data_IF_172528474592
#
_entry.id   IF_172528474592
#
_cell.length_a   1.000
_cell.length_b   1.000
_cell.length_c   1.000
_cell.angle_alpha   90.00
_cell.angle_beta   90.00
_cell.angle_gamma   90.00
#
_symmetry.space_group_name_H-M   'P 1'
#
loop_
_entity.id
_entity.type
_entity.pdbx_description
1 polymer ?
#
# COMPACT_ATOMS: atom_id res chain seq x y z
N UNK A 1 25.17 1.25 -18.53
CA UNK A 1 24.26 1.52 -18.00
C UNK A 1 22.82 0.99 -18.08
N UNK A 2 21.92 0.90 -16.67
CA UNK A 2 21.30 0.57 -16.72
C UNK A 2 19.93 1.52 -16.47
N UNK A 3 19.12 1.59 -18.04
CA UNK A 3 18.54 2.54 -17.82
C UNK A 3 16.69 2.25 -17.34
N UNK A 4 17.07 2.15 -16.21
CA UNK A 4 15.87 1.80 -15.28
C UNK A 4 14.25 2.80 -15.45
N UNK A 5 13.69 2.68 -16.63
CA UNK A 5 12.38 3.31 -16.75
C UNK A 5 11.28 3.01 -15.70
N UNK A 6 11.59 2.00 -15.62
CA UNK A 6 10.31 0.75 -14.74
C UNK A 6 11.20 -0.31 -13.92
N UNK A 7 10.70 -0.08 -12.97
CA UNK A 7 11.28 -0.98 -12.14
C UNK A 7 9.21 -1.55 -11.48
N UNK A 8 9.44 -2.83 -11.79
CA UNK A 8 8.44 -3.61 -11.34
C UNK A 8 8.56 -4.28 -9.57
N UNK A 9 8.28 -3.52 -8.42
CA UNK A 9 8.39 -4.31 -7.39
C UNK A 9 7.24 -4.75 -6.63
N UNK A 10 6.78 -6.14 -7.07
CA UNK A 10 6.05 -7.03 -6.61
C UNK A 10 5.44 -6.94 -5.21
N UNK A 11 5.25 -6.07 -4.98
CA UNK A 11 4.94 -6.08 -3.33
C UNK A 11 4.05 -4.51 -3.42
N UNK A 12 3.26 -4.93 -2.19
CA UNK A 12 1.72 -3.91 -1.61
C UNK A 12 1.49 -4.17 -0.27
N UNK A 13 0.53 -3.00 0.05
CA UNK A 13 0.48 -2.99 1.64
C UNK A 13 -0.60 -3.94 1.42
N UNK A 14 0.08 -5.25 2.98
CA UNK A 14 -0.81 -6.47 3.37
C UNK A 14 -1.71 -5.82 4.43
N UNK A 15 -3.11 -5.68 5.06
CA UNK A 15 -3.71 -5.51 6.06
C UNK A 15 -3.78 -7.11 7.18
N UNK A 16 -3.58 -6.98 8.07
CA UNK A 16 -3.24 -8.06 9.04
C UNK A 16 -3.96 -8.13 10.54
N UNK A 17 -4.28 -8.94 11.10
CA UNK A 17 -4.69 -9.17 12.59
C UNK A 17 -3.90 -10.30 12.99
N UNK A 18 -4.26 -10.68 14.14
CA UNK A 18 -3.55 -11.99 14.75
C UNK A 18 -4.50 -13.01 13.93
N UNK A 19 -5.68 -13.13 13.12
CA UNK A 19 -6.40 -13.99 13.12
C UNK A 19 -5.98 -14.53 11.13
N UNK A 20 -6.00 -12.58 10.64
CA UNK A 20 -6.59 -13.00 9.02
C UNK A 20 -5.41 -12.15 8.36
N UNK A 21 -5.47 -11.74 7.62
CA UNK A 21 -4.52 -11.08 6.17
C UNK A 21 -5.18 -11.11 5.23
N UNK A 22 -4.96 -9.64 4.36
CA UNK A 22 -5.69 -9.71 3.08
C UNK A 22 -4.28 -9.14 2.49
N UNK A 23 -3.94 -9.87 1.74
CA UNK A 23 -2.57 -9.63 0.62
C UNK A 23 -2.90 -8.97 0.11
N UNK A 24 -1.60 -8.34 -0.65
CA UNK A 24 -1.64 -7.19 -1.56
C UNK A 24 -2.37 -7.57 -3.22
N UNK A 25 -2.97 -7.23 -3.79
CA UNK A 25 -3.73 -7.45 -4.60
C UNK A 25 -3.22 -6.96 -6.15
N UNK A 26 -3.85 -8.07 -7.43
CA UNK A 26 -3.06 -7.42 -8.45
C UNK A 26 -3.39 -6.28 -8.63
N UNK A 27 -2.14 -5.44 -9.27
CA UNK A 27 -1.77 -3.88 -9.98
C UNK A 27 -2.10 -2.63 -8.94
N UNK A 28 -1.89 -3.15 -7.91
CA UNK A 28 -2.14 -2.11 -6.84
C UNK A 28 -0.42 -2.76 -6.38
N UNK A 29 0.70 -1.79 -5.95
CA UNK A 29 1.68 -1.61 -5.51
C UNK A 29 2.01 -0.81 -4.61
N UNK A 30 3.43 -0.97 -4.01
CA UNK A 30 3.66 -0.19 -2.32
C UNK A 30 3.37 1.14 -3.21
N UNK A 31 4.18 1.65 -3.98
CA UNK A 31 4.03 2.68 -4.84
C UNK A 31 2.74 3.55 -4.60
N UNK A 32 1.66 2.77 -4.04
CA UNK A 32 0.41 3.66 -3.79
C UNK A 32 -0.08 3.60 -2.71
N UNK A 33 1.07 3.34 -1.76
CA UNK A 33 0.70 3.87 -0.12
C UNK A 33 0.20 4.78 0.30
N UNK A 34 0.41 6.49 -0.20
CA UNK A 34 0.44 7.45 -0.01
C UNK A 34 -1.07 7.56 -0.55
N UNK A 35 -1.33 7.05 -1.68
CA UNK A 35 -3.10 7.25 -2.05
C UNK A 35 -4.04 6.15 -1.10
N UNK A 36 -3.82 5.14 -0.51
CA UNK A 36 -4.23 4.31 0.94
C UNK A 36 -4.23 5.59 1.84
N UNK A 37 -3.00 6.18 2.54
CA UNK A 37 -3.23 7.19 3.52
C UNK A 37 -4.17 8.68 3.32
N UNK A 38 -4.12 8.68 2.05
CA UNK A 38 -5.04 10.11 1.95
C UNK A 38 -6.27 10.02 1.75
N UNK A 39 -7.05 8.16 1.08
CA UNK A 39 -7.82 7.81 1.72
C UNK A 39 -8.46 7.66 2.81
N UNK A 40 -7.56 7.02 3.86
CA UNK A 40 -8.43 7.17 5.37
C UNK A 40 -8.60 8.10 5.58
N UNK A 41 -7.35 8.93 5.75
CA UNK A 41 -7.58 10.59 6.23
C UNK A 41 -8.79 11.26 5.99
N UNK A 42 -9.18 11.32 4.27
CA UNK A 42 -10.40 11.90 4.57
C UNK A 42 -11.83 10.89 3.91
N UNK A 43 -11.99 9.82 4.33
CA UNK A 43 -13.06 8.78 4.44
C UNK A 43 -13.06 8.31 3.17
N UNK A 44 -12.68 8.24 2.06
CA UNK A 44 -12.67 7.98 1.00
C UNK A 44 -12.29 6.48 0.44
N UNK A 45 -12.89 6.39 -0.99
CA UNK A 45 -12.95 4.95 -1.77
C UNK A 45 -11.27 5.27 -1.80
N UNK A 46 -10.59 4.31 -2.33
CA UNK A 46 -9.28 4.06 -2.97
C UNK A 46 -9.18 2.66 -3.71
N UNK A 47 -8.61 2.49 -4.64
CA UNK A 47 -8.23 1.35 -5.39
C UNK A 47 -7.06 0.49 -4.94
N UNK A 48 -7.65 -0.92 -4.09
CA UNK A 48 -6.52 -1.50 -3.81
C UNK A 48 -6.01 -2.64 -4.14
N UNK A 49 -6.47 -3.21 -5.88
CA UNK A 49 -5.94 -3.46 -6.87
C UNK A 49 -7.20 -4.71 -7.01
N UNK A 50 -7.00 -5.38 -7.95
CA UNK A 50 -8.49 -6.36 -8.66
C UNK A 50 -7.80 -8.07 -8.26
N UNK A 51 -8.88 -8.90 -8.35
CA UNK A 51 -8.73 -10.11 -7.82
C UNK A 51 -8.10 -10.66 -7.12
N UNK A 52 -8.50 -10.29 -5.60
CA UNK A 52 -9.76 -9.84 -4.88
C UNK A 52 -9.32 -8.09 -5.28
N UNK A 53 -10.77 -7.76 -5.51
CA UNK A 53 -10.76 -6.20 -5.11
C UNK A 53 -11.32 -5.70 -3.64
N UNK A 54 -10.20 -5.52 -2.66
CA UNK A 54 -10.25 -5.18 -1.44
C UNK A 54 -11.17 -3.78 -1.25
N UNK A 55 -12.18 -3.66 -0.21
CA UNK A 55 -12.53 -2.41 -0.29
C UNK A 55 -12.67 -1.77 0.90
N UNK A 56 -12.76 -0.47 1.56
CA UNK A 56 -12.89 0.22 2.53
C UNK A 56 -14.17 0.67 2.85
N UNK A 57 -14.62 0.21 4.19
CA UNK A 57 -15.77 0.48 4.74
C UNK A 57 -15.42 1.45 5.88
N UNK A 58 -16.10 2.72 6.43
CA UNK A 58 -15.76 3.58 7.44
C UNK A 58 -16.40 3.59 8.20
N UNK A 59 -16.52 3.28 9.56
CA UNK A 59 -17.91 3.18 10.36
C UNK A 59 -17.00 4.06 11.79
N UNK A 60 -18.23 4.53 12.06
CA UNK A 60 -17.70 5.45 13.27
C UNK A 60 -16.00 6.12 13.16
N UNK A 61 -15.71 5.71 14.42
CA UNK A 61 -13.73 5.77 14.59
C UNK A 61 -13.37 4.70 13.85
N UNK A 62 -13.66 3.48 13.01
CA UNK A 62 -13.34 2.22 12.56
C UNK A 62 -13.07 2.35 10.99
N UNK A 63 -12.31 1.43 10.49
CA UNK A 63 -11.87 1.23 9.35
C UNK A 63 -11.96 -0.48 9.07
N UNK A 64 -12.66 -0.72 8.01
CA UNK A 64 -12.91 -2.02 7.67
C UNK A 64 -12.47 -2.32 6.30
N UNK A 65 -11.10 -3.28 6.25
CA UNK A 65 -10.62 -3.24 5.15
C UNK A 65 -11.30 -4.91 4.68
N UNK A 66 -12.12 -4.96 4.01
CA UNK A 66 -12.82 -6.30 3.07
C UNK A 66 -11.90 -6.69 2.48
N UNK A 67 -11.80 -8.46 2.49
CA UNK A 67 -11.70 -9.21 1.57
C UNK A 67 -11.53 -8.78 0.13
N UNK A 68 -12.42 -8.45 -0.40
CA UNK A 68 -13.27 -8.21 -1.85
C UNK A 68 -13.99 -7.28 -2.13
N UNK A 69 -14.66 -7.33 -2.92
CA UNK A 69 -15.73 -6.32 -3.57
C UNK A 69 -17.20 -6.14 -2.48
N UNK A 70 -16.81 -5.69 -1.40
CA UNK A 70 -18.21 -5.91 -0.61
C UNK A 70 -19.10 -4.97 -0.58
N UNK A 71 -18.77 -3.60 -1.22
CA UNK A 71 -19.43 -2.81 -1.27
C UNK A 71 -20.30 -2.33 -3.08
N UNK A 72 -19.95 -3.63 -3.38
CA UNK A 72 -20.43 -3.88 -5.08
C UNK A 72 -19.95 -2.46 -6.06
N UNK A 73 -18.34 -1.74 -5.67
CA UNK A 73 -18.03 -0.95 -6.77
C UNK A 73 -18.37 -1.47 -8.05
N UNK A 74 -17.10 -3.21 -8.29
CA UNK A 74 -16.79 -4.11 -9.61
C UNK A 74 -18.18 -4.28 -9.49
N UNK A 75 -18.31 -5.44 -9.13
CA UNK A 75 -19.74 -6.48 -9.35
C UNK A 75 -20.79 -5.49 -8.42
N UNK A 76 -21.50 -5.53 -9.63
CA UNK A 76 -22.97 -5.27 -8.90
C UNK A 76 -24.18 -6.36 -8.84
N UNK A 77 -23.87 -7.49 -9.32
CA UNK A 77 -24.32 -8.69 -9.27
C UNK A 77 -24.13 -9.67 -8.43
N UNK A 78 -23.54 -9.42 -7.24
CA UNK A 78 -23.04 -10.20 -6.23
C UNK A 78 -24.27 -10.80 -5.63
N UNK A 79 -24.10 -12.43 -5.40
CA UNK A 79 -24.70 -12.79 -4.73
C UNK A 79 -24.64 -13.05 -2.76
N UNK A 80 -25.53 -13.47 -2.03
CA UNK A 80 -25.49 -14.10 -0.26
C UNK A 80 -24.15 -14.84 -0.79
N UNK A 81 -24.57 -15.92 -1.40
CA UNK A 81 -23.09 -16.69 -0.97
C UNK A 81 -21.58 -16.01 -1.30
N UNK A 82 -21.54 -15.54 -2.39
CA UNK A 82 -20.27 -14.79 -2.13
C UNK A 82 -20.12 -13.86 -1.61
N UNK A 83 -21.02 -12.62 -0.58
CA UNK A 83 -20.95 -11.88 -0.14
C UNK A 83 -20.69 -12.20 1.59
N UNK A 84 -20.98 -13.57 2.04
CA UNK A 84 -20.89 -14.24 2.79
C UNK A 84 -19.32 -14.95 3.54
N UNK A 85 -18.55 -14.57 2.33
CA UNK A 85 -16.99 -15.61 1.72
C UNK A 85 -16.54 -14.33 2.21
N UNK A 86 -16.67 -13.20 2.34
CA UNK A 86 -15.88 -12.10 2.25
C UNK A 86 -15.70 -11.82 3.94
N UNK A 87 -14.51 -11.19 3.84
CA UNK A 87 -14.60 -11.09 5.44
C UNK A 87 -13.55 -9.57 5.40
N UNK A 88 -13.55 -8.94 6.73
CA UNK A 88 -13.07 -8.25 7.06
C UNK A 88 -11.99 -8.11 8.17
N UNK A 89 -10.97 -7.05 7.84
CA UNK A 89 -10.36 -6.45 9.11
C UNK A 89 -10.08 -5.44 9.80
N UNK A 90 -11.09 -5.25 10.74
CA UNK A 90 -11.34 -3.65 11.63
C UNK A 90 -9.90 -2.91 12.23
N UNK A 91 -9.65 -1.84 11.82
CA UNK A 91 -8.98 -1.30 12.51
C UNK A 91 -9.22 -0.03 13.26
N UNK A 92 -8.91 0.79 14.20
CA UNK A 92 -9.22 2.14 14.76
C UNK A 92 -8.28 2.83 13.68
N UNK A 93 -9.44 3.76 13.77
CA UNK A 93 -8.80 4.69 11.83
C UNK A 93 -7.40 5.37 12.29
N UNK A 94 -7.27 6.03 13.79
CA UNK A 94 -5.93 7.08 14.24
C UNK A 94 -4.69 5.73 14.23
N UNK A 95 -4.97 4.66 14.52
CA UNK A 95 -4.12 3.55 14.63
C UNK A 95 -3.74 3.27 13.10
N UNK A 96 -4.45 3.29 12.28
CA UNK A 96 -4.13 2.85 10.59
C UNK A 96 -3.49 3.94 10.46
N UNK A 97 -3.97 5.20 10.17
CA UNK A 97 -3.16 6.51 9.99
C UNK A 97 -1.71 6.29 10.24
N UNK A 98 -1.32 6.20 11.33
CA UNK A 98 -0.35 5.91 12.07
C UNK A 98 0.47 4.92 11.46
N UNK A 99 0.04 3.63 11.52
CA UNK A 99 1.14 2.61 10.52
C UNK A 99 0.85 2.95 9.24
N UNK A 100 0.09 3.51 8.71
CA UNK A 100 0.31 4.05 7.25
C UNK A 100 1.52 5.18 6.65
N UNK A 101 1.30 6.27 8.19
CA UNK A 101 2.48 6.86 8.32
C UNK A 101 4.11 6.48 8.00
N UNK A 102 4.08 5.52 9.08
CA UNK A 102 4.70 4.68 9.29
C UNK A 102 5.95 4.16 7.99
N UNK A 103 5.09 3.63 7.20
CA UNK A 103 5.82 3.61 5.55
C UNK A 103 6.54 3.89 5.18
N UNK A 104 6.15 5.35 5.44
CA UNK A 104 7.39 6.18 4.75
C UNK A 104 8.75 6.71 5.35
N UNK A 105 8.65 6.29 7.06
CA UNK A 105 10.20 6.36 7.33
C UNK A 105 10.50 4.53 7.00
N UNK A 106 9.94 3.81 6.88
CA UNK A 106 10.31 2.25 6.97
C UNK A 106 10.88 2.27 5.68
N UNK A 107 10.31 3.17 4.26
CA UNK A 107 10.46 2.72 2.85
C UNK A 107 12.30 4.00 2.78
N UNK A 108 12.18 4.88 3.72
CA UNK A 108 13.39 5.44 3.51
C UNK A 108 14.59 4.90 4.45
N UNK A 109 14.21 4.24 5.63
CA UNK A 109 15.37 3.40 6.12
C UNK A 109 15.87 2.19 5.28
N UNK A 110 14.71 1.50 4.66
CA UNK A 110 15.39 0.50 3.79
C UNK A 110 16.06 1.02 2.72
N UNK A 111 16.29 2.41 2.28
CA UNK A 111 16.99 2.81 1.39
C UNK A 111 18.22 2.67 1.77
N UNK A 112 18.23 3.60 2.80
CA UNK A 112 19.80 3.44 3.67
C UNK A 112 19.96 2.45 4.28
N UNK A 113 19.83 1.45 4.51
CA UNK A 113 20.12 0.43 5.32
C UNK A 113 20.82 -0.94 4.80
N UNK A 114 19.72 -1.00 3.39
CA UNK A 114 19.70 -2.08 2.95
C UNK A 114 19.92 -2.07 1.26
N UNK A 115 19.03 -1.33 0.97
CA UNK A 115 19.43 -0.85 -0.85
C UNK A 115 21.12 0.15 -0.93
N UNK A 116 21.43 0.92 -0.40
CA UNK A 116 22.30 1.78 -0.53
C UNK A 116 23.75 1.18 -0.21
N UNK A 117 23.76 -0.22 0.48
CA UNK A 117 24.19 -1.01 0.96
C UNK A 117 24.88 -2.22 -0.26
N UNK A 118 23.99 -2.37 -0.91
CA UNK A 118 24.00 -3.04 -2.22
C UNK A 118 24.99 -2.09 -3.35
N UNK A 119 24.67 -0.72 -3.28
CA UNK A 119 24.91 -0.26 -4.38
C UNK A 119 26.41 0.60 -3.61
N UNK A 120 27.10 -0.09 -3.23
CA UNK A 120 28.55 -0.09 -2.51
C UNK A 120 29.63 0.10 -4.10
N UNK A 121 29.36 -0.45 -4.94
CA UNK A 121 30.34 -0.01 -6.30
C UNK A 121 29.68 0.97 -7.14
N UNK A 122 28.60 2.00 -6.76
CA UNK A 122 28.37 3.13 -7.10
C UNK A 122 28.84 4.32 -6.67
N UNK A 123 29.09 5.25 -7.49
CA UNK A 123 29.40 6.70 -7.00
C UNK A 123 28.66 7.61 -6.30
N UNK A 124 29.09 8.32 -5.56
CA UNK A 124 27.91 9.07 -4.72
C UNK A 124 26.89 10.24 -5.71
N UNK A 125 27.43 10.30 -6.87
CA UNK A 125 26.61 11.24 -7.79
C UNK A 125 25.25 10.04 -8.14
N UNK A 126 25.41 9.00 -8.60
CA UNK A 126 24.69 8.16 -8.78
C UNK A 126 23.64 7.85 -7.70
N UNK A 127 24.29 7.46 -6.83
CA UNK A 127 23.33 6.80 -5.10
C UNK A 127 22.22 8.14 -4.90
N UNK A 128 23.27 9.51 -5.20
CA UNK A 128 22.00 10.98 -4.91
C UNK A 128 20.56 10.42 -6.26
N UNK A 129 21.03 10.38 -7.22
CA UNK A 129 19.84 10.04 -8.41
C UNK A 129 19.51 8.85 -8.09
N UNK A 130 19.89 7.82 -7.76
CA UNK A 130 19.07 6.93 -7.71
C UNK A 130 17.99 6.61 -6.03
N UNK A 131 18.31 7.71 -5.36
CA UNK A 131 17.66 7.82 -3.91
C UNK A 131 16.43 8.73 -4.81
N UNK A 132 16.57 10.21 -5.35
CA UNK A 132 15.99 10.93 -6.07
C UNK A 132 14.62 10.15 -7.05
N UNK A 133 14.91 9.29 -7.63
CA UNK A 133 14.13 8.01 -8.50
C UNK A 133 13.44 7.43 -7.05
N UNK A 134 14.28 6.76 -6.43
CA UNK A 134 13.40 6.22 -5.44
C UNK A 134 12.42 6.61 -4.53
N UNK A 135 13.01 7.97 -3.91
CA UNK A 135 11.49 8.41 -3.81
C UNK A 135 10.30 9.45 -4.02
N UNK A 136 10.80 9.60 -5.49
CA UNK A 136 9.76 9.88 -6.63
C UNK A 136 8.76 8.43 -6.73
N UNK A 137 9.13 7.28 -7.00
CA UNK A 137 8.42 5.70 -7.21
C UNK A 137 7.29 6.10 -5.87
N UNK A 138 8.29 5.54 -4.70
CA UNK A 138 7.30 6.24 -3.86
C UNK A 138 6.52 6.90 -2.70
N UNK A 139 6.99 7.76 -3.98
CA UNK A 139 5.75 9.06 -3.88
C UNK A 139 6.33 9.90 -1.78
N UNK A 140 7.54 9.73 -1.74
CA UNK A 140 8.84 10.15 0.05
C UNK A 140 8.85 11.86 -0.34
N UNK A 141 8.14 12.05 0.96
CA UNK A 141 8.71 13.85 0.78
C UNK A 141 10.37 13.76 1.26
N UNK A 142 10.84 14.21 0.99
CA UNK A 142 12.73 14.45 1.13
C UNK A 142 12.85 16.19 1.49
N UNK A 143 12.99 16.29 3.12
CA UNK A 143 13.03 17.16 3.72
C UNK A 143 14.52 17.59 3.81
#
# INVERSE_FOLDING_TARGET
MIAIDEVAISCGIAFEDEEKAILPSCCCGLENWREVLEAVLSKKDVWLGHDPFPTLEYINDSVRVWSDDYSGTMRKDLSQQELLKMYYIEYNRNDLINKLEAIETDLLEFFKNSFEKVLCMVDDDQKEMLFLKYCKWFNLVVS
#
